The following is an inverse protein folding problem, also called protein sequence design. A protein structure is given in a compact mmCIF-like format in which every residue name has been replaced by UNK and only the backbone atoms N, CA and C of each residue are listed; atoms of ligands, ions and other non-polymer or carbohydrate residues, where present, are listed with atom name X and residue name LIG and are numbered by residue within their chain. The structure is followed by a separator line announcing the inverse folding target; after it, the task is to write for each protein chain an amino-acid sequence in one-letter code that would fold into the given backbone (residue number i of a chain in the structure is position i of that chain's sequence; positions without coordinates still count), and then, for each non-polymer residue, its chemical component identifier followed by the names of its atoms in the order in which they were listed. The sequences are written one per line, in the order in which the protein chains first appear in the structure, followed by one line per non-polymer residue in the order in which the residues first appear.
data_IF_220137879870
#
_entry.id   IF_220137879870
#
_cell.length_a   1.000
_cell.length_b   1.000
_cell.length_c   1.000
_cell.angle_alpha   90.00
_cell.angle_beta   90.00
_cell.angle_gamma   90.00
#
_symmetry.space_group_name_H-M   'P 1'
#
loop_
_entity.id
_entity.type
_entity.pdbx_description
1 polymer ?
#
# COMPACT_ATOMS: atom_id res chain seq x y z
N UNK A 1 -75.20 23.54 11.66
CA UNK A 1 -74.83 22.35 11.62
C UNK A 1 -73.61 21.68 11.36
N UNK A 2 -72.83 21.07 11.34
CA UNK A 2 -71.08 20.24 10.89
C UNK A 2 -70.11 21.49 9.95
N UNK A 3 -68.98 21.10 10.44
CA UNK A 3 -68.20 20.75 10.83
C UNK A 3 -66.82 20.75 9.81
N UNK A 4 -66.27 21.26 9.70
CA UNK A 4 -64.76 20.86 9.59
C UNK A 4 -63.81 20.41 8.22
N UNK A 5 -63.25 20.73 6.94
CA UNK A 5 -61.54 20.40 7.49
C UNK A 5 -60.40 21.15 6.85
N UNK A 6 -59.71 21.68 7.61
CA UNK A 6 -58.65 21.90 6.70
C UNK A 6 -58.13 20.74 6.36
N UNK A 7 -57.43 20.70 4.64
CA UNK A 7 -56.13 19.52 4.49
C UNK A 7 -55.26 20.41 3.98
N UNK A 8 -54.47 20.73 4.55
CA UNK A 8 -52.51 20.69 4.31
C UNK A 8 -51.80 19.35 3.94
N UNK A 9 -51.92 19.78 2.98
CA UNK A 9 -50.73 18.10 2.63
C UNK A 9 -49.58 18.75 2.40
N UNK A 10 -48.86 17.89 3.66
CA UNK A 10 -47.66 17.52 4.18
C UNK A 10 -47.28 17.03 3.19
N UNK A 11 -46.49 17.45 2.00
CA UNK A 11 -45.31 16.40 1.20
C UNK A 11 -43.90 16.02 2.54
N UNK A 12 -44.55 14.76 3.01
CA UNK A 12 -43.18 14.20 3.20
C UNK A 12 -42.25 13.49 2.11
N UNK A 13 -41.20 14.14 2.12
CA UNK A 13 -40.07 13.66 0.87
C UNK A 13 -39.63 12.67 1.46
N UNK A 14 -40.04 11.34 1.79
CA UNK A 14 -38.77 10.53 2.53
C UNK A 14 -37.70 10.66 1.61
N UNK A 15 -36.46 11.02 2.01
CA UNK A 15 -34.77 10.79 1.37
C UNK A 15 -34.99 9.18 2.26
N UNK A 16 -35.26 8.72 1.03
CA UNK A 16 -34.17 7.12 1.28
C UNK A 16 -32.93 7.76 1.67
N UNK A 17 -32.53 7.54 2.05
CA UNK A 17 -30.89 6.84 2.24
C UNK A 17 -30.95 5.74 1.49
N UNK A 18 -30.58 5.52 0.10
CA UNK A 18 -30.10 4.26 0.04
C UNK A 18 -28.85 3.86 0.68
N UNK A 19 -28.90 3.32 1.88
CA UNK A 19 -27.59 2.77 2.30
C UNK A 19 -27.86 1.23 1.06
N UNK A 20 -26.64 1.30 -0.07
CA UNK A 20 -26.55 0.41 -0.64
C UNK A 20 -26.40 -1.50 0.32
N UNK A 21 -26.66 -2.33 -0.22
CA UNK A 21 -27.30 -3.48 0.49
C UNK A 21 -25.67 -3.94 0.46
N UNK A 22 -24.70 -4.36 1.16
CA UNK A 22 -23.88 -4.29 0.81
C UNK A 22 -23.48 -5.92 0.69
N UNK A 23 -22.27 -5.48 -0.32
CA UNK A 23 -22.63 -6.86 -0.85
C UNK A 23 -21.66 -8.24 -0.14
N UNK A 24 -22.18 -9.23 -0.31
CA UNK A 24 -21.01 -10.51 0.66
C UNK A 24 -20.48 -10.87 -0.26
N UNK A 25 -19.37 -11.79 -0.02
CA UNK A 25 -18.47 -12.26 -1.24
C UNK A 25 -18.29 -13.62 -0.81
N UNK A 26 -19.28 -14.63 -0.14
CA UNK A 26 -18.98 -15.78 0.57
C UNK A 26 -18.59 -16.71 -0.43
N UNK A 27 -18.65 -16.31 -1.78
CA UNK A 27 -18.22 -17.29 -2.97
C UNK A 27 -16.77 -16.93 -3.76
N UNK A 28 -16.65 -15.55 -3.29
CA UNK A 28 -14.97 -15.51 -3.28
C UNK A 28 -14.09 -16.22 -1.68
N UNK A 29 -14.76 -15.96 -0.97
CA UNK A 29 -13.94 -16.27 0.12
C UNK A 29 -13.85 -18.29 -0.10
N UNK A 30 -15.03 -19.09 0.05
CA UNK A 30 -14.83 -20.27 -0.84
C UNK A 30 -13.87 -20.80 -2.04
N UNK A 31 -13.34 -20.05 -2.96
CA UNK A 31 -13.21 -20.29 -3.49
C UNK A 31 -11.50 -20.23 -3.56
N UNK A 32 -10.82 -18.86 -2.50
CA UNK A 32 -9.99 -18.72 -2.14
C UNK A 32 -9.61 -19.34 -1.15
N UNK A 33 -10.51 -20.10 0.19
CA UNK A 33 -9.80 -20.97 0.95
C UNK A 33 -9.39 -22.77 0.28
N UNK A 34 -10.40 -22.51 -0.50
CA UNK A 34 -10.35 -24.22 -1.36
C UNK A 34 -8.90 -24.11 -2.10
N UNK A 35 -8.09 -22.93 -1.73
CA UNK A 35 -7.32 -22.46 -2.91
C UNK A 35 -7.43 -22.59 -4.70
N UNK A 36 -8.54 -22.71 -4.92
CA UNK A 36 -8.95 -22.28 -6.35
C UNK A 36 -8.93 -20.87 -7.13
N UNK A 37 -7.76 -20.20 -6.81
CA UNK A 37 -7.05 -19.14 -7.02
C UNK A 37 -7.76 -18.26 -8.39
N UNK A 38 -7.25 -19.05 -9.48
CA UNK A 38 -7.56 -18.71 -10.64
C UNK A 38 -9.24 -18.91 -10.69
N UNK A 39 -10.03 -19.23 -10.37
CA UNK A 39 -11.71 -19.47 -10.09
C UNK A 39 -11.85 -18.01 -9.65
N UNK A 40 -11.27 -17.73 -8.55
CA UNK A 40 -11.75 -17.04 -7.83
C UNK A 40 -11.29 -15.83 -8.26
N UNK A 41 -9.94 -15.41 -9.11
CA UNK A 41 -9.43 -14.42 -9.34
C UNK A 41 -10.65 -14.00 -11.08
N UNK A 42 -10.96 -14.75 -11.68
CA UNK A 42 -12.17 -14.24 -12.50
C UNK A 42 -13.31 -14.21 -12.17
N UNK A 43 -13.70 -14.75 -11.24
CA UNK A 43 -14.90 -14.30 -10.46
C UNK A 43 -15.03 -13.05 -9.89
N UNK A 44 -14.06 -12.94 -9.11
CA UNK A 44 -13.71 -11.15 -8.57
C UNK A 44 -13.41 -10.32 -9.27
N UNK A 45 -12.98 -11.00 -11.28
CA UNK A 45 -12.51 -9.81 -12.43
C UNK A 45 -14.15 -9.82 -12.98
N UNK A 46 -14.75 -10.47 -12.96
CA UNK A 46 -16.14 -10.27 -12.85
C UNK A 46 -17.41 -9.64 -12.25
N UNK A 47 -17.04 -9.30 -11.09
CA UNK A 47 -17.55 -8.25 -10.12
C UNK A 47 -16.94 -6.91 -10.31
N UNK A 48 -16.09 -6.71 -10.55
CA UNK A 48 -14.80 -5.62 -11.20
C UNK A 48 -15.59 -4.78 -12.28
N UNK A 49 -15.88 -5.53 -13.10
CA UNK A 49 -16.52 -5.00 -14.59
C UNK A 49 -18.15 -4.60 -14.39
N UNK A 50 -18.65 -5.16 -13.18
CA UNK A 50 -20.24 -4.68 -13.37
C UNK A 50 -20.72 -3.25 -12.60
N UNK A 51 -21.98 -2.65 -13.33
CA UNK A 51 -21.93 -1.17 -12.33
C UNK A 51 -22.05 -1.45 -11.07
N UNK A 52 -22.82 -2.61 -11.10
CA UNK A 52 -22.92 -2.22 -9.46
C UNK A 52 -21.96 -2.86 -8.39
N UNK A 53 -21.20 -3.47 -8.57
CA UNK A 53 -20.36 -4.33 -7.57
C UNK A 53 -18.67 -3.49 -8.39
N UNK A 54 -18.32 -2.73 -8.96
CA UNK A 54 -17.19 -2.35 -9.49
C UNK A 54 -16.22 -1.78 -8.53
N UNK A 55 -17.36 -0.65 -7.50
CA UNK A 55 -16.78 0.45 -6.27
C UNK A 55 -16.70 -0.36 -5.55
N UNK A 56 -17.03 -1.79 -4.93
CA UNK A 56 -16.96 -2.76 -3.77
C UNK A 56 -15.07 -3.00 -3.83
N UNK A 57 -14.70 -2.35 -2.39
CA UNK A 57 -13.51 -3.04 -2.19
C UNK A 57 -12.96 -4.62 -2.17
N UNK A 58 -13.41 -5.60 -1.69
CA UNK A 58 -13.71 -7.00 -1.58
C UNK A 58 -13.07 -7.77 -2.31
N UNK A 59 -14.16 -7.45 -4.22
CA UNK A 59 -13.29 -8.18 -5.20
C UNK A 59 -12.09 -8.05 -5.11
N UNK A 60 -11.32 -6.72 -5.14
CA UNK A 60 -10.20 -6.59 -5.25
C UNK A 60 -9.22 -6.87 -4.31
N UNK A 61 -9.64 -6.78 -2.98
CA UNK A 61 -8.60 -7.60 -2.20
C UNK A 61 -8.75 -8.96 -2.45
N UNK A 62 -9.46 -9.92 -3.02
CA UNK A 62 -9.55 -11.24 -3.70
C UNK A 62 -9.02 -10.92 -4.26
N UNK A 63 -8.64 -10.45 -5.62
CA UNK A 63 -8.16 -10.46 -6.78
C UNK A 63 -6.11 -10.16 -6.33
N UNK A 64 -6.21 -9.36 -5.30
CA UNK A 64 -4.89 -9.10 -4.46
C UNK A 64 -4.13 -10.72 -4.20
N UNK A 65 -5.16 -11.06 -3.11
CA UNK A 65 -4.78 -12.25 -2.07
C UNK A 65 -4.40 -13.07 -3.07
N UNK A 66 -5.42 -13.76 -4.72
CA UNK A 66 -5.03 -14.67 -5.07
C UNK A 66 -4.00 -14.51 -5.71
N UNK A 67 -3.81 -13.38 -6.27
CA UNK A 67 -2.56 -12.94 -7.01
C UNK A 67 -1.13 -13.27 -6.64
N UNK A 68 -1.23 -12.66 -4.98
CA UNK A 68 -0.29 -13.53 -4.57
C UNK A 68 0.23 -14.75 -3.87
N UNK A 69 -0.75 -15.35 -3.77
CA UNK A 69 -0.49 -17.05 -3.56
C UNK A 69 -0.02 -17.37 -5.00
N UNK A 70 -0.83 -17.02 -5.99
CA UNK A 70 -0.31 -17.50 -7.34
C UNK A 70 0.81 -17.45 -7.49
N UNK A 71 1.48 -16.16 -7.08
CA UNK A 71 2.68 -16.16 -7.39
C UNK A 71 4.17 -16.76 -6.67
N UNK A 72 3.33 -17.58 -5.32
CA UNK A 72 4.10 -18.58 -4.52
C UNK A 72 4.24 -19.79 -5.40
N UNK A 73 3.27 -20.15 -6.61
CA UNK A 73 3.46 -21.52 -6.84
C UNK A 73 3.67 -21.59 -8.68
N UNK A 74 5.00 -22.01 -8.81
CA UNK A 74 5.64 -22.81 -10.00
C UNK A 74 4.43 -22.90 -11.46
N UNK A 75 3.87 -23.64 -11.10
CA UNK A 75 2.54 -23.51 -12.10
C UNK A 75 2.00 -22.19 -12.93
N UNK A 76 1.95 -21.55 -12.07
CA UNK A 76 1.47 -19.83 -12.32
C UNK A 76 2.55 -19.30 -12.79
N UNK A 77 4.37 -19.43 -12.06
CA UNK A 77 5.03 -18.40 -12.54
C UNK A 77 5.62 -18.67 -13.73
N UNK A 78 5.67 -20.07 -14.17
CA UNK A 78 6.04 -20.14 -15.27
C UNK A 78 4.84 -20.05 -16.19
N UNK A 79 3.62 -20.16 -16.14
CA UNK A 79 2.72 -19.67 -17.27
C UNK A 79 3.02 -18.57 -17.90
N UNK A 80 3.39 -18.65 -18.87
CA UNK A 80 2.87 -16.90 -19.95
C UNK A 80 2.09 -15.81 -19.47
N UNK A 81 0.81 -16.90 -18.86
CA UNK A 81 -0.57 -16.05 -19.06
C UNK A 81 -0.54 -15.61 -17.42
N UNK A 82 0.79 -15.99 -16.56
CA UNK A 82 0.50 -15.85 -15.29
C UNK A 82 2.10 -14.67 -14.78
N UNK A 83 2.54 -14.74 -15.67
CA UNK A 83 3.93 -14.27 -15.77
C UNK A 83 4.07 -12.64 -15.00
N UNK A 84 2.67 -12.03 -14.77
CA UNK A 84 2.82 -11.14 -13.91
C UNK A 84 1.77 -10.39 -12.66
N UNK A 85 1.16 -12.11 -12.31
CA UNK A 85 0.48 -12.45 -10.56
C UNK A 85 1.35 -11.32 -9.85
N UNK A 86 2.76 -11.55 -9.07
CA UNK A 86 3.28 -10.78 -8.41
C UNK A 86 2.85 -9.61 -8.45
N UNK A 87 3.16 -8.90 -10.09
CA UNK A 87 2.91 -7.31 -9.70
C UNK A 87 1.52 -6.74 -10.01
N UNK A 88 0.49 -8.10 -10.36
CA UNK A 88 -0.77 -7.72 -10.18
C UNK A 88 -1.41 -7.75 -8.70
N UNK A 89 -0.75 -8.72 -7.89
CA UNK A 89 -0.78 -8.29 -6.13
C UNK A 89 -1.12 -6.67 -5.84
N UNK A 90 0.42 -6.62 -6.14
CA UNK A 90 0.07 -4.83 -5.64
C UNK A 90 -0.53 -3.78 -6.24
N UNK A 91 -0.76 -4.32 -8.22
CA UNK A 91 -1.73 -3.10 -8.24
C UNK A 91 -3.16 -3.25 -7.47
N UNK A 92 -3.51 -4.20 -7.37
CA UNK A 92 -4.76 -4.79 -6.81
C UNK A 92 -5.43 -4.43 -5.50
N UNK A 93 -4.13 -4.65 -4.34
CA UNK A 93 -3.89 -4.26 -3.35
C UNK A 93 -4.09 -2.24 -3.35
N UNK A 94 -3.48 -1.54 -4.06
CA UNK A 94 -3.94 -0.08 -4.22
C UNK A 94 -5.42 -0.20 -4.75
N UNK A 95 -5.50 -0.87 -5.74
CA UNK A 95 -7.25 -0.18 -5.93
C UNK A 95 -7.68 -1.15 -5.28
N UNK A 96 -7.93 -1.74 -3.89
CA UNK A 96 -8.48 -2.42 -3.13
C UNK A 96 -9.05 -1.12 -2.11
N UNK A 97 -7.62 -0.77 -1.63
CA UNK A 97 -6.94 0.40 -0.49
C UNK A 97 -7.84 2.03 -1.22
N UNK A 98 -7.73 2.19 -2.49
CA UNK A 98 -8.66 3.99 -3.15
C UNK A 98 -10.44 2.99 -2.77
N UNK A 99 -10.55 2.04 -2.45
CA UNK A 99 -12.31 2.00 -2.42
C UNK A 99 -12.59 1.28 -0.60
N UNK A 100 -11.60 0.87 -0.36
CA UNK A 100 -12.18 0.92 1.45
C UNK A 100 -10.69 2.27 2.18
N UNK A 101 -11.72 3.47 1.60
CA UNK A 101 -11.49 4.77 2.05
C UNK A 101 -11.15 4.41 4.08
N UNK A 102 -12.41 4.35 4.22
CA UNK A 102 -12.40 4.06 5.75
C UNK A 102 -11.86 3.02 6.32
N UNK A 103 -11.03 1.93 5.86
CA UNK A 103 -10.37 0.79 6.38
C UNK A 103 -11.47 -0.03 7.16
N UNK A 104 -12.52 -0.01 6.52
CA UNK A 104 -13.73 -1.13 6.96
C UNK A 104 -12.92 -2.40 6.96
N UNK A 105 -12.24 -2.90 6.18
CA UNK A 105 -11.52 -4.20 5.86
C UNK A 105 -10.18 -4.40 6.42
N UNK A 106 -9.59 -3.59 5.88
CA UNK A 106 -8.17 -3.37 5.51
C UNK A 106 -7.75 -4.20 6.97
N UNK A 107 -8.05 -3.64 8.02
CA UNK A 107 -7.34 -4.25 9.63
C UNK A 107 -7.74 -5.54 9.86
N UNK A 108 -8.52 -5.85 9.24
CA UNK A 108 -9.24 -7.97 9.20
C UNK A 108 -8.23 -8.21 8.93
N UNK A 109 -7.17 -7.72 7.72
CA UNK A 109 -5.75 -8.52 6.96
C UNK A 109 -5.04 -8.10 7.11
N UNK A 110 -4.36 -7.94 8.69
CA UNK A 110 -2.90 -7.92 8.65
C UNK A 110 -1.74 -8.53 8.68
N UNK A 111 -2.38 -9.94 8.55
CA UNK A 111 -0.64 -10.74 7.95
C UNK A 111 -0.95 -11.07 6.89
N UNK A 112 -2.02 -10.82 5.62
CA UNK A 112 -1.74 -10.50 4.42
C UNK A 112 -1.18 -9.28 4.15
N UNK A 113 -1.45 -8.45 4.40
CA UNK A 113 -0.17 -6.80 4.37
C UNK A 113 0.96 -6.91 5.27
N UNK A 114 1.21 -7.70 5.91
CA UNK A 114 2.82 -8.27 6.70
C UNK A 114 3.66 -8.43 5.34
N UNK A 115 2.88 -9.43 5.07
CA UNK A 115 3.09 -10.08 3.95
C UNK A 115 3.54 -9.81 2.54
N UNK A 116 2.67 -9.36 2.62
CA UNK A 116 2.72 -8.38 0.75
C UNK A 116 3.64 -7.30 1.03
N UNK A 117 3.92 -6.64 1.97
CA UNK A 117 4.61 -5.66 2.62
C UNK A 117 6.27 -6.36 2.23
N UNK A 118 6.22 -7.56 2.88
CA UNK A 118 8.02 -8.13 2.87
C UNK A 118 8.60 -8.30 1.73
N UNK A 119 6.85 -9.06 0.89
CA UNK A 119 7.85 -9.50 -0.07
C UNK A 119 7.97 -8.45 -1.35
N UNK A 120 6.96 -7.53 -1.47
CA UNK A 120 7.37 -6.23 -2.30
C UNK A 120 8.59 -5.51 -1.73
N UNK A 121 8.91 -4.78 -0.66
CA UNK A 121 10.29 -4.68 0.00
C UNK A 121 11.11 -5.51 -0.41
N UNK A 122 11.23 -6.52 -0.31
CA UNK A 122 12.78 -7.58 -0.78
C UNK A 122 12.60 -7.38 -2.29
N UNK A 123 11.80 -7.23 -2.94
CA UNK A 123 11.95 -6.80 -4.66
C UNK A 123 11.89 -5.85 -4.69
N UNK A 124 11.53 -4.98 -4.39
CA UNK A 124 11.66 -3.25 -4.89
C UNK A 124 13.54 -2.83 -4.40
N UNK A 125 13.88 -3.48 -3.27
CA UNK A 125 15.14 -3.13 -2.56
C UNK A 125 16.71 -4.00 -3.74
N UNK A 126 16.08 -5.53 -3.98
CA UNK A 126 16.84 -5.87 -5.11
C UNK A 126 16.29 -5.63 -6.25
N UNK A 127 15.41 -4.89 -6.83
CA UNK A 127 15.68 -4.08 -8.18
C UNK A 127 16.40 -2.95 -7.89
N UNK A 128 15.99 -2.00 -6.84
CA UNK A 128 17.30 -1.04 -6.73
C UNK A 128 18.40 -0.99 -6.54
N UNK A 129 19.04 -1.58 -6.41
CA UNK A 129 20.54 -2.70 -5.76
C UNK A 129 21.13 -3.18 -7.42
N UNK A 130 20.44 -3.18 -8.34
CA UNK A 130 20.26 -3.20 -9.60
C UNK A 130 20.51 -2.32 -10.53
N UNK A 131 20.16 -1.70 -9.51
CA UNK A 131 20.30 0.13 -11.04
C UNK A 131 18.96 -0.22 -11.75
N UNK A 132 17.74 -0.86 -11.26
CA UNK A 132 16.50 -1.25 -12.35
C UNK A 132 15.30 -0.21 -11.62
N UNK A 133 15.83 1.57 -11.50
CA UNK A 133 14.98 2.41 -10.75
C UNK A 133 13.40 2.11 -11.33
N UNK A 134 13.50 2.17 -12.66
CA UNK A 134 12.05 2.24 -12.78
C UNK A 134 10.88 1.10 -12.21
N UNK A 135 11.44 0.17 -12.17
CA UNK A 135 10.81 -1.20 -11.61
C UNK A 135 10.79 -0.90 -10.10
N UNK A 136 11.91 -0.68 -9.65
CA UNK A 136 11.96 -0.74 -8.26
C UNK A 136 11.02 0.75 -7.49
N UNK A 137 11.27 1.99 -8.32
CA UNK A 137 10.28 2.87 -8.38
C UNK A 137 8.63 2.53 -8.23
N UNK A 138 8.25 1.50 -9.17
CA UNK A 138 6.71 0.45 -9.35
C UNK A 138 6.00 0.21 -8.33
N UNK A 139 7.09 -0.29 -7.42
CA UNK A 139 6.98 -1.39 -6.16
C UNK A 139 6.78 -0.48 -4.69
N UNK A 140 7.56 0.46 -4.73
CA UNK A 140 7.35 1.42 -3.54
C UNK A 140 6.06 2.38 -3.94
N UNK A 141 5.87 2.80 -4.75
CA UNK A 141 4.66 3.07 -5.45
C UNK A 141 3.66 2.53 -5.14
N UNK A 142 3.16 1.02 -5.88
CA UNK A 142 2.02 0.26 -5.07
C UNK A 142 2.51 0.50 -3.42
N UNK A 143 2.95 -0.14 -3.03
CA UNK A 143 3.11 -0.52 -1.52
C UNK A 143 2.91 1.21 -0.60
N UNK A 144 3.33 2.29 -1.12
CA UNK A 144 2.78 3.68 -0.72
C UNK A 144 1.23 3.29 -1.21
N UNK A 145 0.82 3.22 -2.16
CA UNK A 145 -0.34 3.13 -2.31
C UNK A 145 -1.34 2.66 -1.83
N UNK A 146 -1.48 1.62 -1.28
CA UNK A 146 -2.29 0.43 -0.93
C UNK A 146 -1.96 0.91 0.77
N UNK A 147 -0.29 1.26 1.51
CA UNK A 147 -0.14 1.30 2.77
C UNK A 147 0.24 2.81 2.75
N UNK A 148 -0.56 3.78 2.47
CA UNK A 148 -0.38 5.56 2.88
C UNK A 148 0.18 5.58 3.65
N UNK A 149 -0.03 5.45 5.62
CA UNK A 149 0.49 4.99 6.22
C UNK A 149 1.79 5.06 6.51
N UNK A 150 2.45 3.73 6.33
CA UNK A 150 4.23 3.48 5.80
C UNK A 150 4.44 4.31 5.36
N UNK A 151 5.68 5.21 6.48
CA UNK A 151 6.72 6.58 5.70
C UNK A 151 7.89 5.53 5.17
N UNK A 152 8.31 4.53 5.04
CA UNK A 152 9.45 3.63 4.62
C UNK A 152 9.23 3.60 2.82
N UNK A 153 7.99 3.04 2.43
CA UNK A 153 7.57 3.09 1.48
C UNK A 153 7.65 4.24 0.74
N UNK A 154 7.29 5.54 1.29
CA UNK A 154 7.28 6.80 0.66
C UNK A 154 8.51 7.38 0.42
N UNK A 155 9.36 6.78 1.30
CA UNK A 155 10.81 7.49 1.29
C UNK A 155 11.53 7.08 0.03
N UNK A 156 11.73 5.79 0.09
CA UNK A 156 11.99 4.61 -0.67
C UNK A 156 11.54 5.31 -2.36
N UNK A 157 10.01 5.35 -2.34
CA UNK A 157 9.65 5.75 -3.68
C UNK A 157 10.35 6.99 -4.40
N UNK A 158 10.38 7.94 -2.94
CA UNK A 158 11.77 9.43 -3.81
C UNK A 158 12.89 9.23 -3.99
N UNK A 159 13.49 8.42 -3.40
CA UNK A 159 14.92 7.87 -3.78
C UNK A 159 14.60 7.32 -5.22
N UNK A 160 14.24 6.50 -5.54
CA UNK A 160 13.87 5.90 -7.04
C UNK A 160 13.55 7.08 -7.80
N UNK A 161 12.88 7.99 -7.53
CA UNK A 161 12.65 9.18 -8.17
C UNK A 161 13.60 9.80 -8.52
N UNK A 162 14.18 10.42 -7.71
CA UNK A 162 15.56 11.04 -7.81
C UNK A 162 16.88 10.51 -7.93
N UNK A 163 16.65 9.12 -8.65
CA UNK A 163 17.86 7.97 -9.48
C UNK A 163 17.50 8.20 -11.02
N UNK A 164 16.27 8.58 -10.99
CA UNK A 164 15.21 8.84 -12.36
C UNK A 164 15.55 9.94 -12.74
N UNK A 165 15.78 11.00 -11.57
CA UNK A 165 15.89 12.36 -12.38
C UNK A 165 14.55 13.18 -12.11
N UNK A 166 13.59 12.48 -11.48
CA UNK A 166 11.96 12.96 -11.33
C UNK A 166 12.51 13.56 -10.04
N UNK A 167 12.72 14.91 -10.03
CA UNK A 167 12.85 15.71 -8.98
C UNK A 167 11.66 16.34 -8.10
N UNK A 168 10.76 16.23 -9.19
CA UNK A 168 9.30 17.30 -8.26
C UNK A 168 8.51 16.04 -7.80
N UNK A 169 8.13 14.99 -8.33
CA UNK A 169 7.82 13.85 -7.97
C UNK A 169 8.33 13.43 -6.70
N UNK A 170 9.79 13.21 -6.73
CA UNK A 170 10.41 13.40 -5.35
C UNK A 170 10.55 13.67 -4.24
N UNK A 171 9.72 14.74 -4.60
CA UNK A 171 9.44 16.15 -3.68
C UNK A 171 8.11 15.84 -3.05
N UNK A 172 7.38 15.44 -4.09
CA UNK A 172 5.93 14.95 -3.51
C UNK A 172 5.91 14.20 -2.58
N UNK A 173 6.39 13.04 -3.03
CA UNK A 173 6.70 12.04 -2.06
C UNK A 173 7.53 11.91 -0.49
N UNK A 174 8.30 12.81 -1.02
CA UNK A 174 9.12 13.16 0.45
C UNK A 174 7.91 14.24 1.56
N UNK A 175 6.88 14.92 0.76
CA UNK A 175 6.35 15.37 1.61
C UNK A 175 5.06 14.70 1.86
N UNK A 176 4.61 13.21 1.46
CA UNK A 176 4.23 12.46 2.37
C UNK A 176 4.93 11.69 3.14
N UNK A 177 6.45 11.45 2.58
CA UNK A 177 6.82 10.94 3.98
C UNK A 177 6.98 11.66 4.97
N UNK A 178 6.94 12.82 5.20
CA UNK A 178 6.90 14.07 6.60
C UNK A 178 5.66 13.72 6.83
N UNK A 179 4.46 13.38 6.22
CA UNK A 179 2.80 13.43 6.86
C UNK A 179 2.69 11.93 7.36
N UNK A 180 3.46 10.91 6.48
CA UNK A 180 3.52 9.73 7.53
C UNK A 180 4.31 9.47 8.40
N UNK A 181 5.20 10.05 8.54
CA UNK A 181 6.40 10.19 9.36
C UNK A 181 5.69 10.60 10.76
N UNK A 182 5.39 11.76 10.54
CA UNK A 182 4.72 12.75 11.58
C UNK A 182 3.42 12.08 12.17
N UNK A 183 2.68 10.96 11.79
CA UNK A 183 2.01 10.64 11.85
C UNK A 183 2.08 9.48 13.25
N UNK A 184 3.22 8.71 13.09
CA UNK A 184 3.75 7.48 13.57
C UNK A 184 3.94 7.77 14.98
N UNK A 185 3.23 7.43 15.99
CA UNK A 185 3.45 8.04 17.44
C UNK A 185 4.77 7.77 18.16
N UNK A 186 4.81 6.26 17.73
CA UNK A 186 6.49 5.97 18.42
C UNK A 186 6.77 5.06 16.80
N UNK A 187 8.47 4.80 16.46
CA UNK A 187 9.10 4.26 15.31
C UNK A 187 9.04 2.60 16.35
N UNK A 188 8.71 1.96 17.57
CA UNK A 188 8.71 1.07 18.19
C UNK A 188 7.61 0.77 18.00
N UNK A 189 6.64 0.60 17.55
CA UNK A 189 5.17 0.24 17.59
C UNK A 189 4.57 0.08 16.00
N UNK A 190 5.38 0.28 15.42
CA UNK A 190 5.09 0.28 13.73
C UNK A 190 5.38 -1.41 13.43
N UNK A 191 4.71 -2.19 12.67
CA UNK A 191 4.95 -3.37 12.19
C UNK A 191 6.37 -3.61 11.33
N UNK A 192 6.80 -4.88 11.64
CA UNK A 192 8.22 -5.13 12.09
C UNK A 192 8.86 -4.51 10.13
N UNK A 193 7.86 -5.47 9.39
CA UNK A 193 7.75 -4.77 7.76
C UNK A 193 8.40 -3.57 7.67
N UNK A 194 7.06 -2.50 8.31
CA UNK A 194 7.44 -1.07 7.99
C UNK A 194 8.52 -0.63 8.82
N UNK A 195 8.98 -0.74 9.61
CA UNK A 195 9.88 -0.59 10.33
C UNK A 195 11.41 -0.57 10.19
N UNK A 196 11.23 -1.75 9.37
CA UNK A 196 12.47 -2.09 8.36
C UNK A 196 12.72 -1.27 7.16
N UNK A 197 11.46 -1.27 6.90
CA UNK A 197 11.49 -0.61 5.41
C UNK A 197 12.02 0.98 5.73
N UNK A 198 11.02 1.64 6.97
CA UNK A 198 11.70 2.95 7.25
C UNK A 198 12.94 3.23 7.90
N UNK A 199 13.66 2.24 8.14
CA UNK A 199 15.11 1.71 8.23
C UNK A 199 15.90 1.86 7.26
N UNK A 200 15.89 0.97 6.56
CA UNK A 200 16.35 1.11 5.02
C UNK A 200 16.21 2.39 4.41
N UNK A 201 15.16 3.24 4.46
CA UNK A 201 15.02 4.28 3.31
C UNK A 201 15.63 5.30 4.18
N UNK A 202 15.75 5.45 5.35
CA UNK A 202 16.67 6.78 6.03
C UNK A 202 18.08 6.26 6.27
N UNK A 203 18.53 5.61 5.84
CA UNK A 203 19.91 4.99 5.55
C UNK A 203 20.65 5.25 3.98
N UNK A 204 19.60 4.87 3.13
CA UNK A 204 19.38 4.86 1.65
C UNK A 204 19.68 6.17 1.22
N UNK A 205 18.28 7.16 1.71
CA UNK A 205 18.35 8.29 1.40
C UNK A 205 19.01 9.18 1.72
N UNK A 206 19.94 8.96 3.04
CA UNK A 206 21.35 9.47 3.75
C UNK A 206 22.36 9.18 2.89
N UNK A 207 22.40 8.56 2.49
CA UNK A 207 23.34 7.98 1.47
C UNK A 207 23.47 8.59 0.14
N UNK A 208 22.69 8.84 -0.39
CA UNK A 208 22.14 9.45 -1.42
C UNK A 208 22.33 11.35 -1.02
N UNK A 209 22.09 11.33 -0.61
CA UNK A 209 22.17 12.94 0.08
C UNK A 209 23.73 13.40 0.24
N UNK A 210 24.46 12.83 0.64
CA UNK A 210 25.34 12.55 1.14
C UNK A 210 26.09 12.60 -0.03
N UNK A 211 25.91 11.54 -1.09
CA UNK A 211 26.84 11.66 -2.30
C UNK A 211 26.66 12.91 -3.39
N UNK A 212 25.72 13.62 -2.87
CA UNK A 212 25.42 14.76 -3.69
C UNK A 212 26.45 15.92 -2.92
N UNK A 213 26.38 15.74 -2.04
CA UNK A 213 27.48 17.20 -0.88
C UNK A 213 26.33 17.32 -0.31
N UNK A 214 25.14 16.97 -0.09
CA UNK A 214 23.86 17.04 0.82
C UNK A 214 24.20 17.03 2.55
N UNK A 215 25.31 17.16 2.85
CA UNK A 215 25.35 16.81 4.25
C UNK A 215 24.95 16.52 5.46
N UNK A 216 24.88 18.34 5.51
CA UNK A 216 23.56 18.59 6.34
C UNK A 216 22.42 17.95 6.77
N UNK A 217 21.49 17.89 5.23
CA UNK A 217 20.37 17.10 5.18
C UNK A 217 20.72 15.36 5.06
N UNK A 218 21.53 14.87 4.95
CA UNK A 218 22.14 13.34 5.24
C UNK A 218 21.88 13.29 6.92
N UNK A 219 22.80 14.39 8.07
CA UNK A 219 22.85 14.28 8.93
C UNK A 219 21.24 14.29 9.40
N UNK A 220 20.38 15.04 9.06
CA UNK A 220 19.04 15.40 9.51
C UNK A 220 18.58 14.57 9.51
N UNK A 221 18.67 13.52 7.99
CA UNK A 221 17.57 12.16 8.14
C UNK A 221 17.98 11.39 8.53
N UNK A 222 19.44 11.00 8.35
CA UNK A 222 19.97 9.68 9.91
C UNK A 222 19.60 10.15 11.13
N UNK A 223 19.18 11.05 11.62
CA UNK A 223 18.59 10.88 12.78
C UNK A 223 17.61 10.74 13.24
N UNK A 224 16.42 10.93 12.52
CA UNK A 224 15.20 10.95 12.57
C UNK A 224 14.82 9.06 12.94
N UNK A 225 16.12 8.34 13.30
CA UNK A 225 16.30 6.92 13.52
C UNK A 225 17.00 6.63 14.88
N UNK A 226 17.40 7.67 14.94
CA UNK A 226 19.02 7.49 16.34
C UNK A 226 18.48 6.61 17.41
N UNK A 227 17.41 7.34 18.06
CA UNK A 227 16.49 6.73 19.26
C UNK A 227 16.58 4.77 19.43
N UNK A 228 15.79 4.87 17.91
CA UNK A 228 15.14 3.47 17.67
C UNK A 228 16.21 2.14 16.59
N UNK A 229 17.31 2.68 16.08
CA UNK A 229 17.58 1.94 15.26
C UNK A 229 19.41 1.99 15.30
N UNK A 230 19.62 2.52 16.65
CA UNK A 230 21.48 2.45 16.70
C UNK A 230 22.03 1.39 17.20
N UNK A 231 20.88 0.12 17.50
CA UNK A 231 21.44 -1.57 17.07
C UNK A 231 21.88 -2.01 16.19
N UNK A 232 21.45 -1.56 14.99
CA UNK A 232 21.62 -1.73 13.54
C UNK A 232 23.65 -1.31 13.51
N UNK A 233 24.17 -2.08 12.94
CA UNK A 233 25.67 -1.85 13.00
C UNK A 233 25.72 -0.68 11.41
N UNK A 234 24.42 -0.90 10.26
CA UNK A 234 24.83 -0.52 9.21
C UNK A 234 24.58 1.34 9.39
N UNK A 235 23.04 1.22 10.00
CA UNK A 235 22.57 2.28 10.85
C UNK A 235 23.44 3.05 11.10
N UNK A 236 23.83 3.03 12.41
CA UNK A 236 24.65 3.19 13.46
C UNK A 236 26.40 3.86 12.40
N UNK A 237 27.22 3.14 11.74
CA UNK A 237 28.64 3.35 11.00
C UNK A 237 27.95 4.53 10.13
N UNK A 238 26.87 5.00 9.56
CA UNK A 238 26.54 6.08 8.80
C UNK A 238 26.41 6.71 9.44
N UNK A 239 25.15 7.01 10.41
CA UNK A 239 25.65 7.60 11.81
C UNK A 239 26.49 8.85 12.18
N UNK A 240 27.48 7.67 12.15
CA UNK A 240 29.08 8.23 12.85
C UNK A 240 29.63 8.82 11.76
N UNK A 241 29.53 8.05 10.70
CA UNK A 241 30.52 8.64 9.42
C UNK A 241 30.04 10.32 9.09
N UNK A 242 28.86 10.36 9.08
CA UNK A 242 27.75 11.87 8.66
C UNK A 242 28.41 12.38 9.97
N UNK A 243 28.63 12.36 10.83
CA UNK A 243 28.70 13.58 12.58
C UNK A 243 29.96 14.10 12.56
#
# INVERSE_FOLDING_TARGET
MLRTTLLFALLLTITSSLHAQKHVYDDLLILYVDEEYEKCLWKADRYIEKDDTRRDPLPYLYMSMCSHEMSKLEKYTLDPEYRKVGRDALKYAEKFRKKDKNLEFFNNYEDYWAELNTVAMDIGLALLDQGEYSKAKRQFDHMAGYYPENPGAWQMLALCQLKMKLARDAKESMMEFNKAYAAVPDIDRLPKDQKRLLREGLIRYSEYLDSKGMVDSARTTIALGAEHFDENAEFRSLREQLN
#
